data_IF_340358479120
#
_entry.id   IF_340358479120
#
_cell.length_a   1.000
_cell.length_b   1.000
_cell.length_c   1.000
_cell.angle_alpha   90.00
_cell.angle_beta   90.00
_cell.angle_gamma   90.00
#
_symmetry.space_group_name_H-M   'P 1'
#
loop_
_entity.id
_entity.type
_entity.pdbx_description
1 polymer ?
#
# COMPACT_ATOMS: atom_id res chain seq x y z
N UNK A 1 2.51 -20.22 -35.87
CA UNK A 1 1.06 -20.64 -35.08
C UNK A 1 1.55 -20.78 -33.63
N UNK A 2 1.73 -18.89 -33.19
CA UNK A 2 2.25 -18.73 -31.84
C UNK A 2 0.61 -18.95 -31.03
N UNK A 3 0.51 -20.05 -30.13
CA UNK A 3 -1.00 -20.32 -29.34
C UNK A 3 -1.03 -19.35 -28.27
N UNK A 4 -1.13 -18.00 -28.71
CA UNK A 4 -1.38 -17.12 -27.07
C UNK A 4 -2.25 -18.01 -26.02
N UNK A 5 -1.53 -17.97 -24.93
CA UNK A 5 -2.74 -18.89 -23.54
C UNK A 5 -3.04 -17.41 -23.32
N UNK A 6 -4.46 -16.82 -23.42
CA UNK A 6 -4.89 -16.03 -23.14
C UNK A 6 -5.86 -16.60 -22.01
N UNK A 7 -5.02 -17.30 -20.97
CA UNK A 7 -5.49 -16.86 -19.39
C UNK A 7 -6.19 -15.75 -19.40
N UNK A 8 -7.20 -15.53 -19.18
CA UNK A 8 -8.05 -14.81 -18.83
C UNK A 8 -7.78 -14.17 -17.18
N UNK A 9 -6.84 -13.57 -16.82
CA UNK A 9 -6.57 -13.21 -15.44
C UNK A 9 -7.92 -12.49 -14.98
N UNK A 10 -8.66 -13.43 -14.19
CA UNK A 10 -9.91 -12.41 -13.90
C UNK A 10 -9.62 -11.21 -12.83
N UNK A 11 -10.55 -10.11 -13.31
CA UNK A 11 -10.06 -9.06 -12.46
C UNK A 11 -9.86 -9.42 -10.75
N UNK A 12 -9.10 -9.14 -9.80
CA UNK A 12 -9.31 -9.14 -8.48
C UNK A 12 -10.34 -8.43 -8.24
N UNK A 13 -11.20 -7.77 -8.29
CA UNK A 13 -12.44 -7.36 -8.07
C UNK A 13 -13.22 -8.83 -7.63
N UNK A 14 -13.04 -9.61 -8.98
CA UNK A 14 -14.31 -10.64 -9.21
C UNK A 14 -13.95 -11.72 -8.17
N UNK A 15 -12.73 -11.51 -7.00
CA UNK A 15 -12.61 -12.94 -6.29
C UNK A 15 -12.46 -12.11 -4.93
N UNK A 16 -13.28 -10.58 -4.75
CA UNK A 16 -13.62 -10.04 -3.68
C UNK A 16 -14.99 -10.61 -2.90
N UNK A 17 -15.35 -10.55 -2.22
CA UNK A 17 -16.82 -10.60 -1.37
C UNK A 17 -17.72 -9.55 -2.25
N UNK A 18 -19.25 -9.58 -2.22
CA UNK A 18 -20.20 -8.91 -2.66
C UNK A 18 -19.77 -7.42 -2.30
N UNK A 19 -19.70 -7.51 -1.01
CA UNK A 19 -20.01 -5.97 0.32
C UNK A 19 -18.64 -5.49 -0.19
N UNK A 20 -17.21 -6.05 -0.11
CA UNK A 20 -16.35 -5.26 -0.34
C UNK A 20 -16.36 -4.48 -1.68
N UNK A 21 -16.73 -5.18 -2.71
CA UNK A 21 -16.69 -4.92 -4.12
C UNK A 21 -17.60 -3.30 -4.27
N UNK A 22 -18.52 -3.13 -3.88
CA UNK A 22 -19.64 -2.20 -3.14
C UNK A 22 -18.81 -1.17 -3.01
N UNK A 23 -18.21 -1.75 -0.92
CA UNK A 23 -17.62 -0.39 -0.78
C UNK A 23 -16.87 0.25 -1.61
N UNK A 24 -15.92 -0.44 -2.51
CA UNK A 24 -14.87 0.03 -3.37
C UNK A 24 -15.35 0.54 -4.83
N UNK A 25 -16.16 0.51 -5.08
CA UNK A 25 -16.80 1.34 -6.63
C UNK A 25 -17.75 2.25 -5.35
N UNK A 26 -18.10 2.39 -4.95
CA UNK A 26 -18.11 4.04 -3.87
C UNK A 26 -17.10 4.43 -3.20
N UNK A 27 -16.12 4.28 -2.92
CA UNK A 27 -15.14 5.20 -2.85
C UNK A 27 -14.38 5.64 -4.04
N UNK A 28 -14.61 4.51 -4.94
CA UNK A 28 -14.03 4.76 -6.47
C UNK A 28 -14.95 5.96 -7.21
N UNK A 29 -15.86 5.94 -6.48
CA UNK A 29 -16.73 7.47 -7.26
C UNK A 29 -16.43 8.67 -6.75
N UNK A 30 -16.12 8.58 -5.04
CA UNK A 30 -16.26 10.36 -4.37
C UNK A 30 -14.41 10.49 -4.69
N UNK A 31 -13.24 9.08 -5.13
CA UNK A 31 -11.98 9.93 -5.44
C UNK A 31 -12.31 10.05 -6.70
N UNK A 32 -12.72 9.33 -7.49
CA UNK A 32 -12.40 9.29 -9.33
C UNK A 32 -11.23 8.68 -9.72
N UNK A 33 -11.14 7.62 -9.20
CA UNK A 33 -10.11 6.79 -9.13
C UNK A 33 -10.98 5.24 -9.88
N UNK A 34 -10.19 4.63 -10.54
CA UNK A 34 -10.76 3.01 -10.87
C UNK A 34 -10.39 2.40 -10.11
N UNK A 35 -11.35 1.42 -9.69
CA UNK A 35 -11.75 0.32 -9.01
C UNK A 35 -10.24 -0.16 -8.82
N UNK A 36 -9.84 -0.66 -9.48
CA UNK A 36 -8.72 -1.60 -9.55
C UNK A 36 -7.03 -0.68 -9.09
N UNK A 37 -7.41 0.37 -9.28
CA UNK A 37 -6.41 2.11 -8.65
C UNK A 37 -6.68 2.21 -7.14
N UNK A 38 -7.68 1.96 -6.47
CA UNK A 38 -8.14 1.71 -5.41
C UNK A 38 -7.48 0.73 -4.70
N UNK A 39 -7.48 -0.60 -5.29
CA UNK A 39 -7.25 -1.74 -4.54
C UNK A 39 -5.89 -1.62 -4.69
N UNK A 40 -4.92 -1.26 -5.78
CA UNK A 40 -3.47 -1.40 -6.13
C UNK A 40 -2.84 -0.31 -4.87
N UNK A 41 -3.63 1.01 -4.62
CA UNK A 41 -3.35 1.44 -3.83
C UNK A 41 -3.65 1.24 -2.49
N UNK A 42 -4.17 0.62 -1.91
CA UNK A 42 -4.73 -0.48 -0.59
C UNK A 42 -3.88 -1.06 -0.32
N UNK A 43 -3.23 -2.14 -1.25
CA UNK A 43 -2.34 -3.22 -1.38
C UNK A 43 -1.25 -2.27 -0.81
N UNK A 44 -0.87 -1.66 -1.77
CA UNK A 44 0.49 -0.94 -1.80
C UNK A 44 1.01 -0.37 -0.36
N UNK A 45 -0.08 0.70 0.13
CA UNK A 45 0.42 1.05 1.37
C UNK A 45 0.23 0.04 2.36
N UNK A 46 -0.89 -0.66 2.14
CA UNK A 46 -0.79 -2.25 3.35
C UNK A 46 0.39 -2.96 3.39
N UNK A 47 1.54 -3.12 2.00
CA UNK A 47 2.35 -3.57 2.32
C UNK A 47 3.93 -2.61 2.44
N UNK A 48 3.49 -1.12 2.61
CA UNK A 48 4.35 -0.29 2.86
C UNK A 48 4.82 -0.12 4.48
N UNK A 49 6.23 -0.31 4.60
CA UNK A 49 7.06 -0.71 5.59
C UNK A 49 6.59 0.78 6.41
N UNK A 50 6.68 1.75 5.96
CA UNK A 50 6.28 3.09 6.36
C UNK A 50 5.06 3.57 6.83
N UNK A 51 3.81 3.01 6.33
CA UNK A 51 2.65 3.00 6.45
C UNK A 51 2.44 2.46 8.23
N UNK A 52 1.97 3.28 8.89
CA UNK A 52 1.60 3.68 10.37
C UNK A 52 0.10 3.51 9.94
N UNK A 53 -0.84 2.68 10.36
CA UNK A 53 -2.36 3.32 9.53
C UNK A 53 -3.24 3.14 11.05
N UNK A 54 -2.64 2.37 11.63
CA UNK A 54 -3.34 2.25 12.79
C UNK A 54 -3.56 3.32 14.36
N UNK A 55 -4.13 3.90 14.47
CA UNK A 55 -3.50 5.01 15.21
C UNK A 55 -3.52 4.98 16.76
N UNK A 56 -3.72 3.73 17.00
CA UNK A 56 -3.16 2.66 18.52
C UNK A 56 -2.06 2.34 18.08
N UNK A 57 -1.15 1.76 17.18
CA UNK A 57 -0.02 1.36 16.60
C UNK A 57 1.09 2.30 17.08
N UNK A 58 1.74 2.60 18.40
CA UNK A 58 2.79 3.07 19.04
C UNK A 58 3.94 2.62 18.27
N UNK A 59 4.56 2.51 17.32
CA UNK A 59 5.36 1.33 16.80
C UNK A 59 6.01 2.39 15.63
N UNK A 60 7.23 3.27 16.16
CA UNK A 60 8.24 3.75 14.85
C UNK A 60 8.06 3.16 13.50
N UNK A 61 7.46 3.10 12.29
CA UNK A 61 8.13 2.45 10.86
C UNK A 61 10.05 1.94 11.06
N UNK A 62 10.14 1.38 10.52
CA UNK A 62 11.58 0.42 9.71
C UNK A 62 12.18 2.02 9.21
N UNK A 63 11.25 3.09 8.34
CA UNK A 63 11.52 4.08 7.80
C UNK A 63 11.92 5.26 8.54
N UNK A 64 11.30 5.32 9.22
CA UNK A 64 11.36 6.43 10.77
C UNK A 64 12.50 5.69 11.78
N UNK A 65 12.95 4.94 12.02
CA UNK A 65 14.09 4.30 12.64
C UNK A 65 14.93 4.43 11.97
N UNK A 66 15.17 3.66 10.52
CA UNK A 66 15.76 4.32 9.77
C UNK A 66 16.98 5.67 9.76
N UNK A 67 15.97 6.32 9.68
CA UNK A 67 16.38 8.57 9.38
C UNK A 67 16.75 9.01 10.31
N UNK A 68 15.88 8.51 12.07
CA UNK A 68 16.47 8.59 13.00
C UNK A 68 18.24 7.81 13.48
N UNK A 69 18.96 6.62 13.00
CA UNK A 69 19.57 5.86 12.97
C UNK A 69 20.52 7.06 12.28
N UNK A 70 20.53 7.73 11.18
CA UNK A 70 20.76 8.51 10.19
C UNK A 70 21.36 9.51 10.74
N UNK A 71 20.63 10.20 11.62
CA UNK A 71 20.88 11.83 11.92
C UNK A 71 21.47 11.03 13.22
N UNK A 72 21.06 10.04 14.35
CA UNK A 72 22.44 9.70 15.17
C UNK A 72 23.83 10.15 14.65
N UNK A 73 24.19 9.04 13.49
CA UNK A 73 25.50 9.02 13.31
C UNK A 73 25.74 10.18 13.06
N UNK A 74 25.25 11.11 11.97
CA UNK A 74 25.91 12.86 11.72
C UNK A 74 26.17 13.14 12.95
N UNK A 75 25.07 12.96 14.05
CA UNK A 75 25.50 14.09 15.34
C UNK A 75 26.85 13.46 16.14
N UNK A 76 26.80 12.08 15.68
CA UNK A 76 27.90 11.52 16.22
C UNK A 76 29.40 11.79 15.88
N UNK A 77 29.41 11.96 14.25
CA UNK A 77 30.41 12.50 13.91
C UNK A 77 30.82 13.82 13.59
N UNK A 78 29.76 14.43 14.53
CA UNK A 78 29.77 16.11 14.58
C UNK A 78 30.44 16.53 16.01
N UNK A 79 30.85 15.67 16.96
CA UNK A 79 30.75 15.70 18.29
C UNK A 79 32.33 15.24 18.71
N UNK A 80 32.69 14.62 17.49
CA UNK A 80 33.99 14.20 16.95
C UNK A 80 35.03 15.19 16.45
#
# INVERSE_FOLDING_TARGET
MQTTNTSTVKNILDYLPERIRQAIEEYSKETQLPPELVIKLAIAHFLDVDSVTFNDCRIDSPGELREQNKILKIQLAAKE
#
